data_IF_153612116009
#
_entry.id   IF_153612116009
#
_cell.length_a   1.000
_cell.length_b   1.000
_cell.length_c   1.000
_cell.angle_alpha   90.00
_cell.angle_beta   90.00
_cell.angle_gamma   90.00
#
_symmetry.space_group_name_H-M   'P 1'
#
loop_
_entity.id
_entity.type
_entity.pdbx_description
1 polymer ?
#
# COMPACT_ATOMS: atom_id res chain seq x y z
N UNK A 1 34.83 -25.29 55.65
CA UNK A 1 34.80 -24.17 56.32
C UNK A 1 35.83 -23.43 55.49
N UNK A 2 35.05 -21.99 55.52
CA UNK A 2 35.55 -20.91 54.77
C UNK A 2 34.85 -21.17 53.34
N UNK A 3 34.03 -20.51 52.93
CA UNK A 3 33.32 -19.45 52.66
C UNK A 3 34.00 -18.34 50.68
N UNK A 4 33.17 -18.55 50.10
CA UNK A 4 32.80 -17.39 49.36
C UNK A 4 33.75 -16.51 48.42
N UNK A 5 33.72 -16.39 47.31
CA UNK A 5 33.54 -15.02 46.33
C UNK A 5 33.17 -15.56 44.76
N UNK A 6 31.80 -15.38 44.75
CA UNK A 6 31.42 -13.88 44.36
C UNK A 6 32.15 -13.69 42.08
N UNK A 7 31.34 -13.68 41.39
CA UNK A 7 31.73 -12.67 40.17
C UNK A 7 31.26 -13.28 38.66
N UNK A 8 30.12 -12.85 38.23
CA UNK A 8 29.95 -12.53 36.90
C UNK A 8 29.07 -13.98 36.74
N UNK A 9 27.35 -13.76 36.27
CA UNK A 9 26.74 -12.76 35.60
C UNK A 9 26.20 -12.87 34.28
N UNK A 10 24.86 -13.28 33.78
CA UNK A 10 24.16 -12.73 32.64
C UNK A 10 23.33 -14.76 32.09
N UNK A 11 22.91 -14.56 31.28
CA UNK A 11 21.29 -14.02 31.46
C UNK A 11 20.90 -15.10 30.21
N UNK A 12 19.49 -15.25 30.44
CA UNK A 12 18.54 -15.89 29.75
C UNK A 12 18.11 -15.12 28.41
N UNK A 13 18.33 -16.49 27.30
CA UNK A 13 17.40 -16.36 26.15
C UNK A 13 16.22 -17.79 25.54
N UNK A 14 15.25 -17.62 26.12
CA UNK A 14 14.09 -17.20 24.87
C UNK A 14 14.20 -17.60 23.73
N UNK A 15 13.53 -18.87 23.92
CA UNK A 15 13.68 -19.87 22.78
C UNK A 15 11.57 -19.53 22.49
N UNK A 16 12.04 -18.17 21.85
CA UNK A 16 10.62 -17.70 21.03
C UNK A 16 10.63 -16.54 19.96
N UNK A 17 10.62 -17.59 18.60
CA UNK A 17 10.74 -16.69 17.39
C UNK A 17 10.99 -17.56 16.51
N UNK A 18 9.68 -18.40 16.26
CA UNK A 18 9.14 -18.95 14.89
C UNK A 18 9.76 -17.39 13.96
N UNK A 19 10.72 -17.06 13.39
CA UNK A 19 11.16 -15.93 12.65
C UNK A 19 9.95 -16.18 11.28
N UNK A 20 9.05 -15.86 11.10
CA UNK A 20 8.24 -15.71 9.93
C UNK A 20 8.92 -15.17 8.66
N UNK A 21 9.06 -16.48 7.76
CA UNK A 21 9.53 -16.09 6.92
C UNK A 21 9.15 -15.39 5.78
N UNK A 22 8.90 -13.96 5.49
CA UNK A 22 8.58 -12.99 4.78
C UNK A 22 9.29 -12.71 3.45
N UNK A 23 9.03 -13.79 2.30
CA UNK A 23 9.82 -13.79 1.31
C UNK A 23 9.93 -12.44 0.65
N UNK A 24 11.13 -12.04 0.74
CA UNK A 24 11.29 -10.98 -0.05
C UNK A 24 10.08 -9.71 -0.51
N UNK A 25 10.31 -8.57 0.06
CA UNK A 25 9.61 -7.24 -0.78
C UNK A 25 10.57 -7.19 -1.79
N UNK A 26 10.28 -6.94 -3.07
CA UNK A 26 10.98 -5.82 -4.07
C UNK A 26 12.03 -4.74 -3.45
N UNK A 27 12.60 -4.85 -3.74
CA UNK A 27 14.19 -4.05 -3.03
C UNK A 27 13.48 -2.66 -3.23
N UNK A 28 12.47 -1.88 -2.30
CA UNK A 28 12.34 -0.64 -2.56
C UNK A 28 10.85 -0.23 -1.99
N UNK A 29 9.97 -1.58 -2.37
CA UNK A 29 8.72 -1.13 -1.30
C UNK A 29 8.21 -1.12 0.11
N UNK A 30 8.45 0.03 0.51
CA UNK A 30 8.38 0.28 2.03
C UNK A 30 6.41 0.25 2.21
N UNK A 31 6.45 -1.66 2.87
CA UNK A 31 4.75 -1.33 3.22
C UNK A 31 4.56 -0.01 4.49
N UNK A 32 3.68 0.24 3.96
CA UNK A 32 3.49 0.94 5.00
C UNK A 32 2.01 0.88 6.31
N UNK A 33 1.42 1.19 7.10
CA UNK A 33 -0.22 0.61 7.56
C UNK A 33 -1.10 0.96 6.66
N UNK A 34 -2.19 0.51 6.46
CA UNK A 34 -3.74 0.32 5.19
C UNK A 34 -3.84 1.90 5.82
N UNK A 35 -3.90 3.01 4.26
CA UNK A 35 -4.12 4.04 4.19
C UNK A 35 -5.64 4.33 4.89
N UNK A 36 -6.78 3.08 4.89
CA UNK A 36 -7.91 2.90 4.97
C UNK A 36 -8.67 1.65 5.27
N UNK A 37 -9.54 1.38 6.18
CA UNK A 37 -9.75 -0.05 6.53
C UNK A 37 -11.09 -0.27 5.58
N UNK A 38 -10.84 -1.65 5.03
CA UNK A 38 -11.31 -2.50 3.93
C UNK A 38 -11.41 -3.89 4.25
N UNK A 39 -12.70 -4.30 3.82
CA UNK A 39 -12.75 -6.09 3.99
C UNK A 39 -12.33 -6.17 2.44
N UNK A 40 -11.59 -6.28 1.62
CA UNK A 40 -11.28 -6.55 0.37
C UNK A 40 -9.84 -5.72 -0.03
N UNK A 41 -9.30 -6.60 -0.34
CA UNK A 41 -8.17 -5.58 -1.29
C UNK A 41 -8.41 -4.25 -2.15
N UNK A 42 -8.05 -3.61 -1.77
CA UNK A 42 -8.64 -2.04 -2.38
C UNK A 42 -7.21 -1.32 -2.70
N UNK A 43 -8.05 -0.71 -3.92
CA UNK A 43 -6.83 0.04 -4.47
C UNK A 43 -7.46 1.54 -4.90
N UNK A 44 -7.32 2.82 -4.55
CA UNK A 44 -7.43 3.94 -4.51
C UNK A 44 -6.10 5.10 -5.26
N UNK A 45 -6.79 5.11 -6.97
CA UNK A 45 -5.47 6.41 -7.53
C UNK A 45 -6.51 7.67 -7.09
N UNK A 46 -5.59 8.46 -6.73
CA UNK A 46 -6.15 10.32 -6.88
C UNK A 46 -5.03 10.64 -7.63
N UNK A 47 -5.89 11.02 -8.40
CA UNK A 47 -5.64 12.15 -9.81
C UNK A 47 -6.15 13.38 -9.54
N UNK A 48 -5.73 14.89 -10.43
CA UNK A 48 -6.18 15.93 -10.71
C UNK A 48 -6.49 16.09 -11.93
N UNK A 49 -7.55 15.79 -12.11
CA UNK A 49 -8.49 16.00 -13.76
C UNK A 49 -7.80 17.07 -14.74
N UNK A 50 -7.83 18.16 -13.93
CA UNK A 50 -7.49 19.25 -14.63
C UNK A 50 -6.30 19.53 -15.19
N UNK A 51 -5.15 18.48 -14.27
CA UNK A 51 -3.58 18.58 -14.72
C UNK A 51 -3.40 17.29 -15.89
N UNK A 52 -4.37 16.45 -16.19
CA UNK A 52 -4.10 15.10 -16.98
C UNK A 52 -3.43 15.67 -18.42
N UNK A 53 -3.33 17.18 -18.60
CA UNK A 53 -2.95 17.24 -20.06
C UNK A 53 -1.32 17.70 -19.82
N UNK A 54 -1.03 17.76 -18.66
CA UNK A 54 0.63 17.61 -18.17
C UNK A 54 1.41 16.46 -17.80
N UNK A 55 0.54 15.33 -17.03
CA UNK A 55 0.38 14.61 -16.91
C UNK A 55 1.64 13.43 -17.89
N UNK A 56 2.63 13.06 -17.36
CA UNK A 56 3.50 12.05 -18.38
C UNK A 56 2.65 10.50 -18.91
N UNK A 57 2.84 9.84 -20.05
CA UNK A 57 2.24 9.09 -20.77
C UNK A 57 1.63 8.05 -19.67
N UNK A 58 3.10 7.66 -18.81
CA UNK A 58 3.00 6.44 -18.24
C UNK A 58 1.68 6.77 -17.34
N UNK A 59 1.75 7.87 -16.38
CA UNK A 59 0.94 7.98 -15.42
C UNK A 59 -0.60 8.31 -16.28
N UNK A 60 -0.87 8.77 -17.50
CA UNK A 60 -2.14 8.47 -18.07
C UNK A 60 -2.45 7.06 -18.62
N UNK A 61 -1.30 6.34 -18.74
CA UNK A 61 -1.80 4.89 -19.06
C UNK A 61 -2.01 3.91 -18.20
N UNK A 62 -1.85 4.57 -17.12
CA UNK A 62 -2.15 3.32 -15.61
C UNK A 62 -3.72 4.40 -15.11
N UNK A 63 -3.92 5.55 -15.08
CA UNK A 63 -5.33 5.81 -15.06
C UNK A 63 -7.01 5.85 -16.02
N UNK A 64 -5.88 6.05 -17.22
CA UNK A 64 -6.95 5.48 -18.31
C UNK A 64 -6.92 4.27 -18.76
N UNK A 65 -5.82 3.58 -18.41
CA UNK A 65 -5.47 1.89 -19.85
C UNK A 65 -6.35 0.82 -18.76
N UNK A 66 -6.62 0.27 -19.39
CA UNK A 66 -7.11 -1.44 -19.44
C UNK A 66 -6.04 -2.01 -18.75
N UNK A 67 -4.43 -1.88 -18.82
CA UNK A 67 -3.75 -2.73 -17.92
C UNK A 67 -4.24 -2.97 -16.23
N UNK A 68 -4.26 -2.31 -15.54
CA UNK A 68 -4.49 -1.80 -14.41
C UNK A 68 -6.04 -2.48 -13.70
N UNK A 69 -7.31 -1.91 -14.56
CA UNK A 69 -8.03 -2.58 -14.60
C UNK A 69 -9.04 -3.67 -14.90
N UNK A 70 -7.68 -4.72 -15.90
CA UNK A 70 -8.08 -5.94 -16.34
C UNK A 70 -7.47 -6.83 -14.76
N UNK A 71 -6.18 -6.18 -14.47
CA UNK A 71 -5.44 -6.73 -13.17
C UNK A 71 -6.37 -6.83 -12.09
N UNK A 72 -7.05 -5.65 -11.63
CA UNK A 72 -8.06 -5.76 -10.66
C UNK A 72 -8.85 -6.04 -10.43
N UNK A 73 -9.73 -6.62 -11.71
CA UNK A 73 -10.83 -6.91 -11.93
C UNK A 73 -10.50 -8.78 -11.98
N UNK A 74 -9.77 -9.36 -12.54
CA UNK A 74 -9.09 -10.78 -12.25
C UNK A 74 -8.51 -11.16 -11.06
N UNK A 75 -8.13 -10.40 -10.19
CA UNK A 75 -7.93 -10.59 -8.73
C UNK A 75 -8.89 -10.21 -7.56
N UNK A 76 -9.88 -9.96 -8.10
CA UNK A 76 -11.32 -9.06 -7.53
C UNK A 76 -10.83 -8.17 -6.37
N UNK A 77 -10.09 -6.72 -6.54
CA UNK A 77 -9.52 -6.10 -6.36
C UNK A 77 -10.97 -5.12 -6.60
N UNK A 78 -10.96 -4.20 -5.40
CA UNK A 78 -11.99 -3.06 -5.57
C UNK A 78 -10.90 -1.84 -6.18
N UNK A 79 -11.28 -1.25 -7.28
CA UNK A 79 -10.53 0.00 -7.71
C UNK A 79 -11.65 0.87 -7.79
N UNK A 80 -11.22 2.20 -7.57
CA UNK A 80 -11.22 3.68 -7.39
C UNK A 80 -10.02 4.60 -7.86
N UNK A 81 -10.58 4.94 -9.49
CA UNK A 81 -9.67 6.50 -9.68
C UNK A 81 -10.40 7.72 -9.46
N UNK A 82 -9.85 8.55 -9.47
CA UNK A 82 -10.77 9.24 -8.36
C UNK A 82 -9.87 10.63 -8.40
N UNK A 83 -10.56 12.37 -9.48
CA UNK A 83 -10.30 13.52 -8.88
C UNK A 83 -9.79 13.36 -7.38
N UNK A 84 -9.59 14.95 -7.20
CA UNK A 84 -8.80 15.15 -6.15
C UNK A 84 -9.76 15.74 -5.06
N UNK A 85 -10.73 16.62 -6.08
CA UNK A 85 -11.96 17.28 -5.83
C UNK A 85 -13.25 16.78 -5.86
N UNK A 86 -13.17 15.70 -5.78
CA UNK A 86 -14.58 14.79 -6.04
C UNK A 86 -15.48 14.85 -5.02
N UNK A 87 -16.60 15.03 -5.16
CA UNK A 87 -17.46 14.91 -3.97
C UNK A 87 -18.37 13.45 -3.77
N UNK A 88 -17.68 12.98 -2.83
CA UNK A 88 -17.71 11.26 -2.21
C UNK A 88 -18.45 11.70 -1.35
N UNK A 89 -19.64 12.41 -1.00
CA UNK A 89 -20.57 12.50 0.49
C UNK A 89 -21.17 11.62 0.12
N UNK A 90 -21.90 10.83 -1.00
CA UNK A 90 -22.19 9.66 -1.77
C UNK A 90 -21.59 8.17 -1.51
N UNK A 91 -20.35 8.34 -1.03
CA UNK A 91 -19.31 6.70 -1.65
C UNK A 91 -19.56 6.42 -0.48
N UNK A 92 -18.70 5.02 -0.38
CA UNK A 92 -19.07 4.37 0.65
C UNK A 92 -17.62 5.14 1.99
N UNK A 93 -17.99 5.01 3.10
CA UNK A 93 -16.98 5.66 3.96
C UNK A 93 -15.10 5.45 3.92
N UNK A 94 -15.30 4.07 3.29
CA UNK A 94 -13.68 3.67 2.97
C UNK A 94 -13.20 4.67 2.37
N UNK A 95 -13.60 4.83 0.75
CA UNK A 95 -13.38 5.50 -0.17
C UNK A 95 -12.92 7.43 0.32
N UNK A 96 -14.22 7.33 0.97
CA UNK A 96 -13.78 8.72 1.45
C UNK A 96 -12.93 9.13 2.42
N UNK A 97 -12.69 8.06 3.40
CA UNK A 97 -11.68 7.98 4.39
C UNK A 97 -9.81 8.08 3.62
N UNK A 98 -9.83 7.20 2.38
CA UNK A 98 -8.72 6.96 1.99
C UNK A 98 -8.49 8.18 0.61
N UNK A 99 -9.47 9.29 0.63
CA UNK A 99 -9.51 10.51 -0.60
C UNK A 99 -8.98 11.67 0.52
N UNK A 100 -9.54 11.42 1.34
CA UNK A 100 -8.95 12.56 2.80
C UNK A 100 -7.15 12.19 3.44
N UNK A 101 -6.89 10.85 2.58
CA UNK A 101 -5.57 10.81 3.50
C UNK A 101 -4.67 11.63 2.85
N UNK A 102 -3.45 11.88 3.87
CA UNK A 102 -2.30 12.62 2.75
C UNK A 102 -1.67 12.35 2.04
N UNK A 103 -1.46 12.99 1.26
CA UNK A 103 -0.30 12.83 0.27
C UNK A 103 0.17 14.31 -0.17
N UNK A 104 1.50 13.91 -0.44
CA UNK A 104 2.19 15.15 -0.69
C UNK A 104 2.41 15.26 -2.88
N UNK A 105 1.98 14.28 -3.19
CA UNK A 105 1.29 15.06 -4.62
C UNK A 105 0.40 14.22 -5.59
N UNK A 106 0.29 14.19 -6.49
CA UNK A 106 -0.44 13.89 -7.32
C UNK A 106 -0.25 13.51 -9.01
N UNK A 107 -0.35 12.43 -9.38
CA UNK A 107 -0.96 11.42 -8.87
C UNK A 107 -0.81 10.30 -7.79
N UNK A 108 -1.49 9.88 -6.73
CA UNK A 108 -0.84 9.16 -6.37
C UNK A 108 -2.12 7.65 -5.95
N UNK A 109 -1.33 6.42 -5.75
CA UNK A 109 -1.91 5.19 -5.13
C UNK A 109 -2.07 5.07 -3.69
N UNK A 110 -2.97 4.52 -3.51
CA UNK A 110 -3.11 3.86 -2.02
C UNK A 110 -3.44 2.33 -2.76
N UNK A 111 -3.41 1.45 -1.45
CA UNK A 111 -3.35 0.17 -1.61
C UNK A 111 -3.52 -0.10 -0.35
N UNK A 112 -4.93 -0.48 0.05
CA UNK A 112 -5.50 -1.48 1.29
C UNK A 112 -5.79 -2.93 1.51
N UNK A 113 -5.00 -3.55 2.00
CA UNK A 113 -5.32 -4.93 2.25
C UNK A 113 -5.35 -5.14 3.53
N UNK A 114 -7.03 -5.63 3.56
CA UNK A 114 -7.93 -6.12 4.73
C UNK A 114 -8.12 -4.82 5.72
N UNK A 115 -7.48 -3.51 5.45
CA UNK A 115 -7.37 -2.97 6.80
C UNK A 115 -5.65 -3.36 7.21
N UNK A 116 -5.20 -4.08 7.33
CA UNK A 116 -4.21 -3.95 8.16
C UNK A 116 -2.51 -3.76 7.61
N UNK A 117 -2.44 -4.10 6.10
CA UNK A 117 -1.37 -3.45 6.00
C UNK A 117 -1.61 -2.79 4.65
N UNK A 118 -0.63 -2.08 3.69
CA UNK A 118 -1.17 -1.11 2.31
C UNK A 118 -0.24 -0.59 1.90
N UNK A 119 0.01 0.35 1.04
CA UNK A 119 0.97 1.32 0.17
C UNK A 119 0.08 2.76 0.38
N UNK A 120 1.26 3.52 0.09
CA UNK A 120 0.70 5.03 -0.06
C UNK A 120 1.97 5.70 -0.35
N UNK A 121 1.75 6.17 -1.82
CA UNK A 121 3.05 6.54 -2.47
C UNK A 121 2.51 7.57 -3.48
N UNK A 122 3.47 8.01 -4.84
CA UNK A 122 3.04 8.60 -5.87
C UNK A 122 2.71 7.40 -6.71
N UNK A 123 1.91 7.42 -7.90
CA UNK A 123 1.70 7.14 -9.14
C UNK A 123 3.22 6.04 -9.76
N UNK A 124 3.40 4.86 -9.68
CA UNK A 124 4.91 4.69 -10.54
C UNK A 124 4.04 5.06 -12.24
N UNK A 125 5.27 5.60 -12.71
CA UNK A 125 5.00 5.37 -14.07
C UNK A 125 5.33 5.00 -15.22
N UNK A 126 5.22 3.29 -14.56
CA UNK A 126 4.97 2.20 -15.40
C UNK A 126 3.82 0.88 -14.64
N UNK A 127 3.15 0.39 -15.83
CA UNK A 127 2.82 -0.69 -15.38
C UNK A 127 3.08 -2.07 -14.52
N UNK A 128 4.45 -1.93 -15.07
CA UNK A 128 5.42 -3.14 -14.51
C UNK A 128 5.69 -2.31 -12.99
N UNK A 129 6.01 -1.82 -12.90
CA UNK A 129 6.22 -1.26 -11.06
C UNK A 129 5.21 -1.27 -10.52
N UNK A 130 4.02 -0.76 -10.88
CA UNK A 130 2.25 -0.63 -10.48
C UNK A 130 2.30 -1.91 -10.06
N UNK A 131 1.99 -2.95 -10.97
CA UNK A 131 1.69 -4.44 -10.71
C UNK A 131 2.53 -4.80 -9.41
N UNK A 132 3.93 -4.59 -9.80
CA UNK A 132 4.66 -5.21 -8.57
C UNK A 132 4.49 -5.00 -7.37
N UNK A 133 3.79 -3.86 -6.98
CA UNK A 133 3.52 -2.86 -5.90
C UNK A 133 1.92 -4.34 -5.33
N UNK A 134 1.19 -3.99 -6.99
CA UNK A 134 0.00 -4.98 -5.82
C UNK A 134 0.28 -5.95 -5.72
N UNK A 135 0.87 -7.26 -6.86
CA UNK A 135 1.32 -8.35 -6.46
C UNK A 135 2.28 -8.61 -5.02
N UNK A 136 2.62 -7.15 -4.11
CA UNK A 136 2.64 -7.74 -3.14
C UNK A 136 1.74 -7.78 -2.09
N UNK A 137 0.40 -7.34 -2.37
CA UNK A 137 -0.65 -7.60 -1.39
C UNK A 137 -1.76 -8.02 -1.86
N UNK A 138 -1.52 -9.16 -3.33
CA UNK A 138 -2.58 -10.17 -3.64
C UNK A 138 -1.91 -11.33 -2.84
N UNK A 139 -2.96 -12.09 -1.86
CA UNK A 139 -2.51 -13.31 -1.49
C UNK A 139 -3.50 -14.70 -1.72
#
# INVERSE_FOLDING_TARGET
MIRDLLGVLLLLFGLSGLWGWSPNLIDGITETPAPFQSDALSVLVVEDVSQRTVLDRGHLNLILGVPLREWCNENGVELKVWDDDVDASRADPKWTVGLNAARDSVPWLYVSDHGERGFSGPLPKSWDETRAILEGFVQ
#
